data_IF_429081772894
#
_entry.id   IF_429081772894
#
_cell.length_a   1.000
_cell.length_b   1.000
_cell.length_c   1.000
_cell.angle_alpha   90.00
_cell.angle_beta   90.00
_cell.angle_gamma   90.00
#
_symmetry.space_group_name_H-M   'P 1'
#
loop_
_entity.id
_entity.type
_entity.pdbx_description
1 polymer ?
#
# COMPACT_ATOMS: atom_id res chain seq x y z
N UNK A 1 -6.55 -3.20 -9.99
CA UNK A 1 -5.15 -4.44 -9.79
C UNK A 1 -4.20 -4.39 -9.40
N UNK A 2 -3.96 -4.20 -8.17
CA UNK A 2 -2.49 -3.94 -7.52
C UNK A 2 -1.46 -4.53 -7.70
N UNK A 3 -0.64 -3.68 -7.74
CA UNK A 3 1.00 -4.19 -8.00
C UNK A 3 1.58 -5.27 -7.04
N UNK A 4 1.86 -6.09 -7.22
CA UNK A 4 2.81 -7.08 -5.89
C UNK A 4 3.83 -6.13 -5.35
N UNK A 5 4.35 -5.83 -6.15
CA UNK A 5 5.67 -4.22 -5.98
C UNK A 5 5.41 -2.99 -5.76
N UNK A 6 3.86 -2.38 -5.62
CA UNK A 6 3.89 -1.80 -4.67
C UNK A 6 2.98 -1.25 -3.35
N UNK A 7 2.48 -0.51 -2.92
CA UNK A 7 1.80 0.13 -1.12
C UNK A 7 1.26 -1.24 -1.33
N UNK A 8 0.10 -1.87 -2.05
CA UNK A 8 -0.24 -3.20 -2.07
C UNK A 8 0.30 -4.67 -1.51
N UNK A 9 1.39 -4.77 -2.37
CA UNK A 9 2.73 -6.22 -1.50
C UNK A 9 2.97 -5.84 -0.48
N UNK A 10 3.52 -4.79 -0.12
CA UNK A 10 4.33 -4.10 1.17
C UNK A 10 3.48 -4.26 1.66
N UNK A 11 2.14 -4.01 1.96
CA UNK A 11 0.87 -4.55 2.92
C UNK A 11 0.32 -5.53 3.33
N UNK A 12 0.42 -6.42 2.04
CA UNK A 12 0.23 -7.62 2.18
C UNK A 12 1.52 -8.22 3.18
N UNK A 13 2.38 -7.97 2.75
CA UNK A 13 3.45 -9.10 3.11
C UNK A 13 3.57 -8.51 4.70
N UNK A 14 3.61 -7.52 5.55
CA UNK A 14 3.74 -6.83 6.19
C UNK A 14 2.62 -7.31 7.36
N UNK A 15 1.07 -7.55 6.96
CA UNK A 15 0.51 -8.50 7.42
C UNK A 15 0.34 -10.16 7.07
N UNK A 16 1.09 -10.67 6.39
CA UNK A 16 1.23 -11.90 5.87
C UNK A 16 0.09 -12.30 4.77
N UNK A 17 -0.72 -11.35 4.25
CA UNK A 17 -1.82 -12.01 3.87
C UNK A 17 -2.16 -12.55 2.37
N UNK A 18 -2.17 -13.37 2.20
CA UNK A 18 -1.85 -13.90 0.50
C UNK A 18 -2.93 -13.16 -0.01
N UNK A 19 -2.60 -12.61 -1.28
CA UNK A 19 -3.19 -12.09 -2.35
C UNK A 19 -4.55 -12.46 -2.59
N UNK A 20 -4.55 -13.90 -2.72
CA UNK A 20 -5.99 -14.73 -2.64
C UNK A 20 -6.91 -14.18 -1.55
N UNK A 21 -6.53 -14.47 -0.07
CA UNK A 21 -6.91 -14.26 0.70
C UNK A 21 -7.46 -12.88 1.55
N UNK A 22 -7.03 -12.09 0.80
CA UNK A 22 -7.39 -10.82 0.87
C UNK A 22 -8.33 -10.09 -0.34
N UNK A 23 -8.47 -10.67 -1.66
CA UNK A 23 -9.58 -11.03 -2.58
C UNK A 23 -10.63 -11.40 -2.03
N UNK A 24 -10.68 -12.77 -1.59
CA UNK A 24 -11.77 -14.03 -0.79
C UNK A 24 -12.58 -12.79 0.25
N UNK A 25 -11.94 -11.98 0.93
CA UNK A 25 -11.66 -11.49 2.05
C UNK A 25 -12.97 -9.75 2.02
N UNK A 26 -13.03 -9.09 0.18
CA UNK A 26 -13.41 -8.17 -0.31
C UNK A 26 -14.47 -8.85 -0.98
N UNK A 27 -14.72 -9.88 -1.68
CA UNK A 27 -15.81 -10.46 -2.33
C UNK A 27 -16.76 -11.04 -1.38
N UNK A 28 -16.35 -11.53 0.24
CA UNK A 28 -17.16 -11.90 1.35
C UNK A 28 -17.97 -10.69 2.02
N UNK A 29 -16.83 -9.17 1.97
CA UNK A 29 -17.24 -8.06 2.86
C UNK A 29 -18.58 -7.47 2.54
N UNK A 30 -19.65 -7.53 3.27
CA UNK A 30 -21.20 -6.21 3.32
C UNK A 30 -20.68 -5.15 3.33
N UNK A 31 -18.97 -4.42 3.58
CA UNK A 31 -19.33 -3.13 3.84
C UNK A 31 -17.86 -3.12 4.47
N UNK A 32 -16.78 -2.15 3.90
CA UNK A 32 -15.93 -1.39 4.85
C UNK A 32 -15.31 -1.51 6.13
N UNK A 33 -16.52 -1.68 7.02
CA UNK A 33 -16.47 -2.08 8.39
C UNK A 33 -16.10 -3.61 8.29
N UNK A 34 -16.86 -4.37 7.79
CA UNK A 34 -16.82 -5.78 7.74
C UNK A 34 -15.67 -6.22 7.65
N UNK A 35 -15.08 -5.99 6.16
CA UNK A 35 -13.96 -5.88 5.87
C UNK A 35 -12.58 -5.75 6.60
N UNK A 36 -13.04 -4.73 7.54
CA UNK A 36 -11.87 -4.02 8.82
C UNK A 36 -12.01 -4.87 9.57
N UNK A 37 -13.25 -5.19 10.59
CA UNK A 37 -13.17 -6.48 11.80
C UNK A 37 -12.37 -7.30 10.75
N UNK A 38 -12.95 -8.11 9.77
CA UNK A 38 -12.33 -8.79 9.20
C UNK A 38 -10.54 -9.13 9.66
N UNK A 39 -10.38 -8.25 9.05
CA UNK A 39 -9.04 -7.60 9.07
C UNK A 39 -8.04 -7.51 10.35
N UNK A 40 -9.14 -7.15 11.31
CA UNK A 40 -8.58 -7.13 13.28
C UNK A 40 -8.60 -8.52 13.34
N UNK A 41 -9.50 -9.50 12.72
CA UNK A 41 -9.17 -10.67 13.55
C UNK A 41 -8.05 -12.06 13.03
N UNK A 42 -7.09 -10.80 11.91
CA UNK A 42 -5.97 -11.77 11.74
C UNK A 42 -4.68 -11.90 12.81
N UNK A 43 -4.29 -13.27 12.77
CA UNK A 43 -3.44 -13.27 14.38
C UNK A 43 -1.57 -12.12 13.82
N UNK A 44 -1.58 -11.90 12.59
CA UNK A 44 -0.51 -11.18 12.34
C UNK A 44 -0.85 -9.04 12.46
N UNK A 45 -2.42 -9.30 12.40
CA UNK A 45 -2.59 -7.96 13.28
C UNK A 45 -2.82 -7.37 14.72
N UNK A 46 -1.69 -7.03 15.10
CA UNK A 46 -1.89 -6.42 16.41
C UNK A 46 -1.18 -5.16 16.27
N UNK A 47 -1.76 -4.25 17.33
CA UNK A 47 -1.71 -3.11 17.90
C UNK A 47 0.31 -2.48 17.30
N UNK A 48 1.35 -3.64 17.78
CA UNK A 48 2.53 -3.21 17.25
C UNK A 48 2.92 -3.36 15.81
N UNK A 49 2.11 -4.11 15.09
CA UNK A 49 2.35 -4.34 13.70
C UNK A 49 1.51 -3.14 13.16
N UNK A 50 0.87 -2.59 13.25
CA UNK A 50 -0.35 -1.74 12.66
C UNK A 50 0.35 -0.03 13.17
N UNK A 51 1.13 0.33 14.75
CA UNK A 51 1.93 1.01 14.58
C UNK A 51 2.96 0.89 14.21
N UNK A 52 3.92 -0.02 13.92
CA UNK A 52 4.93 -0.16 12.95
C UNK A 52 4.65 0.26 11.50
N UNK A 53 3.35 -0.46 10.69
CA UNK A 53 2.86 -0.26 9.70
C UNK A 53 2.59 1.19 9.27
N UNK A 54 1.74 1.86 10.53
CA UNK A 54 1.65 3.46 9.78
C UNK A 54 2.85 4.33 9.64
N UNK A 55 4.00 3.90 10.75
CA UNK A 55 5.33 4.62 10.59
C UNK A 55 6.07 4.32 9.37
N UNK A 56 6.04 3.20 9.07
CA UNK A 56 6.77 2.75 7.34
C UNK A 56 5.60 3.08 6.53
N UNK A 57 4.48 3.01 5.75
CA UNK A 57 3.88 2.86 5.04
C UNK A 57 4.10 4.25 4.22
N UNK A 58 4.17 5.26 4.84
CA UNK A 58 4.38 6.72 4.39
C UNK A 58 5.67 6.92 3.43
N UNK A 59 6.58 5.94 4.26
CA UNK A 59 8.20 6.25 3.51
C UNK A 59 8.32 5.30 2.59
N UNK A 60 7.06 4.40 2.06
CA UNK A 60 7.69 3.11 0.84
C UNK A 60 7.59 4.76 -0.35
N UNK A 61 8.81 4.06 -0.84
CA UNK A 61 9.07 4.76 -2.32
C UNK A 61 9.98 6.09 -2.02
N UNK A 62 10.64 6.41 -0.48
CA UNK A 62 11.44 7.06 -0.30
C UNK A 62 13.19 6.34 -0.67
N UNK A 63 13.80 7.25 -0.40
CA UNK A 63 15.33 7.16 -0.77
C UNK A 63 15.86 6.32 0.78
N UNK A 64 16.14 5.07 0.00
CA UNK A 64 16.56 4.29 1.82
C UNK A 64 15.84 3.29 2.38
N UNK A 65 14.18 3.26 1.28
CA UNK A 65 13.08 2.70 1.76
C UNK A 65 12.40 1.36 0.76
N UNK A 66 12.18 0.45 0.60
CA UNK A 66 11.65 -0.73 -0.15
C UNK A 66 10.71 0.52 -0.97
N UNK A 67 10.50 0.05 -2.53
CA UNK A 67 9.70 0.65 -3.54
C UNK A 67 10.56 1.72 -4.08
N UNK A 68 11.92 2.53 -3.66
CA UNK A 68 12.67 3.38 -4.36
C UNK A 68 12.58 3.36 -5.81
N UNK A 69 13.62 2.45 -6.16
CA UNK A 69 14.32 1.97 -7.64
C UNK A 69 13.42 1.46 -8.47
N UNK A 70 11.93 0.47 -7.66
CA UNK A 70 10.55 0.63 -8.64
C UNK A 70 9.52 1.54 -8.73
N UNK A 71 9.35 3.01 -7.99
CA UNK A 71 9.22 3.97 -8.11
C UNK A 71 9.82 4.89 -9.38
N UNK A 72 11.43 4.73 -9.19
CA UNK A 72 11.95 5.09 -10.14
C UNK A 72 11.82 4.96 -11.46
N UNK A 73 11.52 3.68 -11.94
CA UNK A 73 11.11 2.81 -13.09
C UNK A 73 9.27 2.96 -13.28
N UNK A 74 8.50 2.56 -12.09
CA UNK A 74 7.14 2.48 -12.40
C UNK A 74 6.63 4.57 -13.07
N UNK A 75 7.68 5.38 -12.14
CA UNK A 75 6.98 6.71 -12.19
C UNK A 75 6.48 7.13 -13.54
N UNK A 76 7.21 7.00 -14.83
CA UNK A 76 7.18 7.13 -15.88
C UNK A 76 5.68 6.95 -16.61
N UNK A 77 5.10 5.45 -15.75
CA UNK A 77 4.27 4.59 -16.77
C UNK A 77 3.22 4.53 -15.60
N UNK A 78 2.79 4.68 -14.47
CA UNK A 78 2.10 5.13 -13.93
C UNK A 78 1.85 5.98 -12.94
N UNK A 79 2.53 6.97 -13.03
CA UNK A 79 2.50 8.17 -12.15
C UNK A 79 3.31 9.91 -12.82
N UNK A 80 2.70 9.56 -14.02
CA UNK A 80 3.35 10.58 -15.00
C UNK A 80 3.57 12.23 -14.43
N UNK A 81 2.57 12.36 -13.68
CA UNK A 81 3.10 14.08 -12.68
C UNK A 81 3.51 13.86 -12.18
N UNK A 82 3.57 12.74 -11.32
CA UNK A 82 4.76 13.14 -10.53
C UNK A 82 6.73 13.07 -11.23
N UNK A 83 6.40 12.86 -12.61
CA UNK A 83 7.50 12.85 -12.79
C UNK A 83 7.94 14.55 -12.98
N UNK A 84 6.87 15.30 -13.28
CA UNK A 84 6.65 16.74 -13.75
C UNK A 84 6.87 17.86 -12.17
N UNK A 85 6.02 17.07 -11.16
CA UNK A 85 6.41 17.55 -9.96
C UNK A 85 6.81 16.47 -8.88
N UNK A 86 7.97 16.01 -8.47
CA UNK A 86 8.59 15.26 -7.80
C UNK A 86 8.20 15.22 -6.51
N UNK A 87 7.81 13.93 -5.80
CA UNK A 87 7.24 14.39 -4.43
C UNK A 87 8.07 13.05 -3.85
N UNK A 88 8.44 13.56 -2.27
CA UNK A 88 9.35 12.08 -2.11
C UNK A 88 8.56 10.90 -1.16
N UNK A 89 7.19 10.60 -1.65
CA UNK A 89 6.75 9.69 -1.09
C UNK A 89 5.91 8.88 -2.30
N UNK A 90 5.57 7.58 -2.56
CA UNK A 90 4.63 6.52 -3.09
C UNK A 90 3.26 7.32 -3.08
N UNK A 91 2.58 7.94 -1.18
CA UNK A 91 1.43 7.99 -1.20
C UNK A 91 1.47 9.26 -1.83
N UNK A 92 1.97 10.49 -1.35
CA UNK A 92 1.87 11.66 -2.16
C UNK A 92 2.04 11.94 -3.72
N UNK A 93 2.73 10.56 -4.85
CA UNK A 93 2.11 10.54 -5.54
C UNK A 93 1.24 9.72 -6.13
N UNK A 94 0.27 9.28 -5.15
CA UNK A 94 -1.44 8.66 -5.97
C UNK A 94 -1.93 9.93 -5.34
N UNK A 95 -1.62 10.69 -3.71
CA UNK A 95 -2.65 11.78 -4.18
C UNK A 95 -2.86 12.68 -4.75
N UNK A 96 -1.41 13.02 -5.30
CA UNK A 96 -1.17 13.96 -6.64
C UNK A 96 -2.46 13.59 -7.74
N UNK A 97 -1.83 12.32 -8.15
CA UNK A 97 -3.21 11.94 -9.02
C UNK A 97 -4.46 12.14 -8.75
N UNK A 98 -5.19 11.45 -7.58
CA UNK A 98 -6.17 11.65 -7.54
C UNK A 98 -7.22 12.57 -7.28
N UNK A 99 -6.13 13.87 -7.05
CA UNK A 99 -6.59 15.60 -7.23
C UNK A 99 -7.29 16.05 -8.47
N UNK A 100 -7.26 15.10 -9.34
CA UNK A 100 -7.41 15.11 -11.02
C UNK A 100 -8.90 14.92 -11.60
#
# INVERSE_FOLDING_TARGET
>A
MGSPLGVDGSFLRQFQISRRQFIQAVEHASSDEALAQWFLTLPSVTDASIKSWNRHAPLLGSKGYPGYLIRHLIKWVLYPKSVIHPVPSLFEAIEQDERT
#
